data_IF_965369899407
#
_entry.id   IF_965369899407
#
_cell.length_a   1.000
_cell.length_b   1.000
_cell.length_c   1.000
_cell.angle_alpha   90.00
_cell.angle_beta   90.00
_cell.angle_gamma   90.00
#
_symmetry.space_group_name_H-M   'P 1'
#
loop_
_entity.id
_entity.type
_entity.pdbx_description
1 polymer ?
#
# COMPACT_ATOMS: atom_id res chain seq x y z
N UNK A 1 -53.05 -31.86 -18.89
CA UNK A 1 -53.07 -30.91 -17.33
C UNK A 1 -51.96 -31.02 -16.54
N UNK A 2 -51.10 -30.68 -16.43
CA UNK A 2 -49.91 -30.91 -15.22
C UNK A 2 -49.84 -29.42 -14.92
N UNK A 3 -49.76 -29.37 -13.20
CA UNK A 3 -49.16 -28.15 -12.77
C UNK A 3 -47.83 -27.84 -12.34
N UNK A 4 -47.38 -26.46 -13.01
CA UNK A 4 -46.48 -26.32 -11.49
C UNK A 4 -46.15 -24.96 -11.17
N UNK A 5 -45.95 -24.74 -9.99
CA UNK A 5 -46.56 -23.15 -9.66
C UNK A 5 -44.57 -22.35 -9.24
N UNK A 6 -44.83 -21.59 -9.32
CA UNK A 6 -43.54 -20.66 -9.11
C UNK A 6 -43.50 -20.69 -7.63
N UNK A 7 -42.88 -20.69 -6.87
CA UNK A 7 -42.61 -20.09 -5.44
C UNK A 7 -41.63 -18.76 -5.73
N UNK A 8 -42.73 -18.03 -5.59
CA UNK A 8 -42.02 -16.04 -4.80
C UNK A 8 -41.78 -15.94 -3.82
N UNK A 9 -40.17 -16.25 -3.20
CA UNK A 9 -39.59 -15.78 -2.14
C UNK A 9 -39.61 -14.66 -1.64
N UNK A 10 -39.82 -14.17 -1.19
CA UNK A 10 -40.22 -12.35 -0.65
C UNK A 10 -38.97 -12.16 -0.14
N UNK A 11 -38.02 -11.91 -0.43
CA UNK A 11 -37.20 -11.09 0.15
C UNK A 11 -37.24 -9.37 0.45
N UNK A 12 -37.25 -9.29 1.69
CA UNK A 12 -37.97 -7.85 1.92
C UNK A 12 -36.90 -7.02 1.75
N UNK A 13 -36.76 -6.00 0.81
CA UNK A 13 -35.37 -5.42 0.08
C UNK A 13 -35.29 -4.15 1.57
N UNK A 14 -34.09 -3.96 2.11
CA UNK A 14 -33.32 -3.05 3.03
C UNK A 14 -34.06 -1.59 3.05
N UNK A 15 -33.71 -1.32 1.46
CA UNK A 15 -34.37 -0.43 0.79
C UNK A 15 -35.90 0.33 0.88
N UNK A 16 -36.47 -0.76 0.89
CA UNK A 16 -37.75 0.11 1.09
C UNK A 16 -38.03 -0.03 2.85
N UNK A 17 -37.57 -0.71 3.34
CA UNK A 17 -37.49 -0.61 5.14
C UNK A 17 -37.39 1.14 5.25
N UNK A 18 -35.65 1.37 4.86
CA UNK A 18 -35.10 2.51 5.80
C UNK A 18 -36.35 4.02 4.57
N UNK A 19 -37.02 3.68 3.16
CA UNK A 19 -37.85 4.49 2.83
C UNK A 19 -38.92 4.36 3.67
N UNK A 20 -39.59 3.61 4.04
CA UNK A 20 -41.07 3.72 5.67
C UNK A 20 -40.57 4.66 6.32
N UNK A 21 -39.22 4.30 6.99
CA UNK A 21 -39.17 5.27 8.46
C UNK A 21 -39.74 6.91 7.68
N UNK A 22 -38.99 7.33 6.38
CA UNK A 22 -38.96 8.88 6.44
C UNK A 22 -40.42 9.23 6.09
N UNK A 23 -41.55 8.72 5.94
CA UNK A 23 -42.69 8.93 6.16
C UNK A 23 -44.01 9.08 6.86
N UNK A 24 -43.29 8.69 8.00
CA UNK A 24 -44.40 8.75 8.76
C UNK A 24 -43.96 9.93 10.57
N UNK A 25 -42.89 10.60 9.95
CA UNK A 25 -42.37 11.11 11.09
C UNK A 25 -42.90 12.91 10.88
N UNK A 26 -43.76 13.33 10.17
CA UNK A 26 -43.65 14.41 9.92
C UNK A 26 -45.43 15.33 10.62
N UNK A 27 -45.37 15.58 11.76
CA UNK A 27 -45.64 16.25 12.89
C UNK A 27 -45.39 15.97 13.92
N UNK A 28 -45.23 17.54 14.67
CA UNK A 28 -44.72 17.46 16.27
C UNK A 28 -43.03 17.35 16.49
N UNK A 29 -42.51 18.45 16.61
CA UNK A 29 -41.89 18.95 18.08
C UNK A 29 -41.06 20.15 17.59
N UNK A 30 -41.52 21.10 17.74
CA UNK A 30 -40.72 22.28 17.84
C UNK A 30 -40.33 21.72 19.95
N UNK A 31 -38.75 22.35 19.84
CA UNK A 31 -38.45 22.49 21.18
C UNK A 31 -37.46 21.35 21.43
N UNK A 32 -36.16 21.36 21.56
CA UNK A 32 -35.36 20.23 21.87
C UNK A 32 -34.08 20.17 20.68
N UNK A 33 -32.98 21.45 21.07
CA UNK A 33 -32.10 21.56 20.46
C UNK A 33 -30.74 19.95 21.16
N UNK A 34 -31.04 19.13 19.96
CA UNK A 34 -30.13 18.08 20.15
C UNK A 34 -28.94 18.79 19.31
N UNK A 35 -27.96 18.77 20.73
CA UNK A 35 -26.23 19.15 19.73
C UNK A 35 -26.62 18.41 18.59
N UNK A 36 -26.31 18.57 17.27
CA UNK A 36 -25.31 17.95 16.40
C UNK A 36 -24.25 17.50 16.66
N UNK A 37 -24.17 17.07 17.48
CA UNK A 37 -22.92 16.42 17.70
C UNK A 37 -22.04 16.40 17.06
N UNK A 38 -21.03 17.00 16.67
CA UNK A 38 -20.36 17.04 15.02
C UNK A 38 -20.07 15.92 15.43
N UNK A 39 -20.12 14.61 14.82
CA UNK A 39 -19.66 13.37 14.71
C UNK A 39 -17.87 13.17 14.37
N UNK A 40 -17.30 13.28 15.72
CA UNK A 40 -16.10 13.25 16.06
C UNK A 40 -15.20 12.26 15.03
N UNK A 41 -14.29 12.88 13.67
CA UNK A 41 -14.34 11.65 12.94
C UNK A 41 -13.64 10.53 13.41
N UNK A 42 -14.32 9.29 13.64
CA UNK A 42 -13.69 8.36 14.61
C UNK A 42 -12.37 8.23 13.65
N UNK A 43 -11.29 8.61 14.74
CA UNK A 43 -9.73 8.56 14.20
C UNK A 43 -9.66 7.04 14.18
N UNK A 44 -10.06 6.18 12.95
CA UNK A 44 -9.07 4.99 12.70
C UNK A 44 -8.26 4.69 12.51
N UNK A 45 -7.61 4.30 12.84
CA UNK A 45 -5.88 3.81 12.73
C UNK A 45 -5.71 2.93 10.99
N UNK A 46 -5.10 3.38 10.66
CA UNK A 46 -3.50 4.18 10.69
C UNK A 46 -3.62 5.45 10.64
N UNK A 47 -5.22 6.16 9.80
CA UNK A 47 -5.17 7.51 9.63
C UNK A 47 -4.95 7.13 8.21
N UNK A 48 -4.82 8.87 7.27
CA UNK A 48 -4.86 9.15 5.94
C UNK A 48 -3.59 10.13 6.35
N UNK A 49 -2.78 10.39 5.45
CA UNK A 49 -2.15 11.47 4.66
C UNK A 49 -2.74 12.56 3.65
N UNK A 50 -2.50 14.01 3.87
CA UNK A 50 -2.86 14.53 2.50
C UNK A 50 -2.16 14.74 1.51
N UNK A 51 -2.42 14.06 0.14
CA UNK A 51 -1.93 14.40 -1.00
C UNK A 51 -0.86 15.37 -1.14
N UNK A 52 -0.81 16.97 -0.40
CA UNK A 52 -0.66 17.95 -0.70
C UNK A 52 0.78 18.40 -0.12
N UNK A 53 0.88 17.40 0.75
CA UNK A 53 2.56 17.19 1.45
C UNK A 53 3.29 16.87 0.82
N UNK A 54 3.92 17.21 -0.66
CA UNK A 54 5.25 17.04 -1.39
C UNK A 54 6.49 17.02 -0.64
N UNK A 55 6.57 17.58 0.62
CA UNK A 55 8.30 17.85 1.03
C UNK A 55 8.02 17.50 2.26
N UNK A 56 7.01 16.62 2.88
CA UNK A 56 7.13 15.94 3.79
C UNK A 56 7.55 14.47 4.10
N UNK A 57 8.59 14.17 5.05
CA UNK A 57 9.56 12.77 5.06
C UNK A 57 8.84 11.91 5.94
N UNK A 58 8.87 10.94 5.74
CA UNK A 58 8.55 10.27 6.74
C UNK A 58 9.82 9.30 7.51
N UNK A 59 10.54 8.72 8.59
CA UNK A 59 11.80 8.50 9.25
C UNK A 59 11.72 7.33 8.43
N UNK A 60 12.89 6.98 7.35
CA UNK A 60 13.21 6.02 7.04
C UNK A 60 13.75 4.91 8.09
N UNK A 61 14.91 5.13 9.09
CA UNK A 61 15.77 4.36 10.27
C UNK A 61 14.91 4.51 11.42
N UNK A 62 14.96 3.33 12.44
CA UNK A 62 14.03 3.39 13.13
C UNK A 62 14.13 1.91 13.48
N UNK A 63 13.46 1.76 14.69
CA UNK A 63 13.12 0.10 15.30
C UNK A 63 11.98 -0.41 14.29
N UNK A 64 11.58 0.01 13.65
CA UNK A 64 10.31 -0.63 12.87
C UNK A 64 10.24 -0.06 11.11
N UNK A 65 10.09 -0.32 10.32
CA UNK A 65 9.93 -0.14 9.06
C UNK A 65 8.77 0.97 9.08
N UNK A 66 9.06 2.25 8.03
CA UNK A 66 7.58 2.90 7.76
C UNK A 66 7.08 1.94 6.92
N UNK A 67 5.66 2.86 6.54
CA UNK A 67 4.60 1.93 5.57
C UNK A 67 3.89 1.00 6.36
N UNK A 68 4.05 0.31 7.41
CA UNK A 68 3.43 -0.40 8.28
C UNK A 68 2.32 0.45 9.20
N UNK A 69 2.83 1.40 9.99
CA UNK A 69 1.84 2.43 11.24
C UNK A 69 1.74 3.73 10.79
N UNK A 70 2.76 3.63 9.22
CA UNK A 70 2.70 5.05 9.03
C UNK A 70 1.11 5.25 8.14
N UNK A 71 0.61 6.91 8.53
CA UNK A 71 -1.32 6.97 7.90
C UNK A 71 -1.09 6.53 6.93
N UNK A 72 -2.16 6.05 5.82
CA UNK A 72 -2.41 5.68 4.80
C UNK A 72 -1.90 7.06 3.99
N UNK A 73 -1.10 6.58 2.83
CA UNK A 73 -0.85 7.58 1.81
C UNK A 73 -1.79 7.46 0.47
N UNK A 74 -2.12 8.47 -0.66
CA UNK A 74 -2.62 8.23 -1.41
C UNK A 74 -2.44 7.50 -2.52
N UNK A 75 -1.53 6.62 -2.78
CA UNK A 75 -1.15 5.39 -3.58
C UNK A 75 0.11 4.70 -3.41
N UNK A 76 -0.22 3.49 -3.71
CA UNK A 76 0.42 2.14 -3.71
C UNK A 76 0.81 2.00 -4.74
N UNK A 77 1.89 0.91 -4.50
CA UNK A 77 2.92 0.01 -5.38
C UNK A 77 2.91 -1.64 -4.72
N UNK A 78 2.66 -2.77 -5.65
CA UNK A 78 3.02 -3.86 -4.88
C UNK A 78 3.87 -4.47 -5.63
N UNK A 79 4.92 -4.62 -5.82
CA UNK A 79 5.98 -4.97 -6.62
C UNK A 79 6.99 -6.34 -6.41
N UNK A 80 7.40 -7.66 -6.94
CA UNK A 80 7.74 -8.77 -6.72
C UNK A 80 9.16 -8.89 -7.19
N UNK A 81 10.31 -9.05 -6.76
CA UNK A 81 11.11 -9.71 -7.28
C UNK A 81 12.49 -11.03 -7.46
N UNK A 82 12.36 -11.44 -8.20
CA UNK A 82 12.98 -12.89 -7.61
C UNK A 82 14.83 -12.57 -7.74
N UNK A 83 14.98 -12.96 -6.99
CA UNK A 83 16.44 -12.51 -6.51
C UNK A 83 17.58 -13.20 -7.06
N UNK A 84 18.30 -12.44 -8.03
CA UNK A 84 19.48 -13.27 -8.97
C UNK A 84 20.81 -13.20 -8.25
N UNK A 85 21.08 -13.00 -7.18
CA UNK A 85 22.37 -12.85 -6.48
C UNK A 85 22.83 -14.57 -6.20
N UNK A 86 23.94 -14.74 -6.40
CA UNK A 86 24.61 -16.01 -6.65
C UNK A 86 24.82 -16.57 -5.28
N UNK A 87 25.44 -16.18 -4.28
CA UNK A 87 25.63 -16.16 -2.55
C UNK A 87 25.61 -15.52 -2.38
N UNK A 88 25.71 -15.88 -0.36
CA UNK A 88 25.00 -14.59 0.20
C UNK A 88 26.35 -13.55 0.49
N UNK A 89 27.32 -13.53 -0.26
CA UNK A 89 28.13 -12.01 -0.31
C UNK A 89 27.05 -10.86 -1.35
N UNK A 90 26.78 -11.45 -2.42
CA UNK A 90 26.03 -11.02 -3.22
C UNK A 90 24.94 -10.22 -2.75
N UNK A 91 23.86 -11.63 -2.14
CA UNK A 91 22.73 -11.30 -0.92
C UNK A 91 22.92 -9.75 -0.14
N UNK A 92 24.05 -10.05 0.47
CA UNK A 92 24.25 -8.99 1.33
C UNK A 92 24.61 -7.31 0.58
N UNK A 93 25.15 -7.58 -0.46
CA UNK A 93 25.42 -6.59 -1.46
C UNK A 93 24.31 -5.92 -1.96
N UNK A 94 23.11 -6.87 -2.10
CA UNK A 94 22.01 -6.13 -2.58
C UNK A 94 20.95 -5.37 -1.48
N UNK A 95 21.38 -5.88 -0.31
CA UNK A 95 20.23 -5.40 0.85
C UNK A 95 21.43 -4.21 1.10
N UNK A 96 22.53 -4.16 1.06
CA UNK A 96 23.54 -2.69 1.61
C UNK A 96 22.78 -1.67 0.57
N UNK A 97 22.83 -2.07 -0.83
CA UNK A 97 22.46 -1.33 -2.41
C UNK A 97 20.88 -0.64 -2.05
N UNK A 98 20.04 -1.45 -1.75
CA UNK A 98 18.74 -1.29 -1.15
C UNK A 98 18.37 -0.14 -0.08
N UNK A 99 19.21 -0.24 0.63
CA UNK A 99 19.17 0.29 1.92
C UNK A 99 19.58 1.29 1.59
N UNK A 100 21.06 1.83 0.91
CA UNK A 100 21.10 3.17 0.45
C UNK A 100 20.11 3.64 -0.68
N UNK A 101 19.37 2.96 -1.35
CA UNK A 101 18.92 4.07 -2.44
C UNK A 101 17.49 3.69 -2.05
N UNK A 102 16.95 3.30 -1.10
CA UNK A 102 15.65 3.51 0.23
C UNK A 102 15.72 5.12 0.91
N UNK A 103 17.15 4.98 1.37
CA UNK A 103 17.22 5.80 2.86
C UNK A 103 17.13 7.32 1.50
N UNK A 104 18.10 7.13 0.29
CA UNK A 104 18.07 8.47 -0.49
C UNK A 104 16.36 9.08 -0.70
N UNK A 105 15.75 8.30 -1.74
CA UNK A 105 14.24 8.42 -2.01
C UNK A 105 13.52 9.03 -1.16
N UNK A 106 13.19 8.48 -0.12
CA UNK A 106 12.56 8.82 1.29
C UNK A 106 13.13 9.71 1.94
N UNK A 107 14.32 10.74 1.74
CA UNK A 107 14.39 11.61 2.14
C UNK A 107 14.17 12.58 1.57
N UNK A 108 14.54 12.26 0.23
CA UNK A 108 14.67 13.16 -1.03
C UNK A 108 16.02 13.61 -1.27
N UNK A 109 16.16 14.97 -2.44
CA UNK A 109 17.57 15.31 -2.63
C UNK A 109 17.69 15.57 -4.32
N UNK A 110 18.48 16.33 -4.65
CA UNK A 110 18.88 16.48 -6.06
C UNK A 110 19.20 15.19 -6.69
N UNK A 111 18.68 15.22 -7.79
CA UNK A 111 18.48 14.41 -9.07
C UNK A 111 20.21 13.82 -8.99
N UNK A 112 20.79 12.33 -8.87
CA UNK A 112 22.02 12.17 -9.48
C UNK A 112 22.61 12.74 -10.95
N UNK A 113 23.70 13.81 -10.88
CA UNK A 113 24.49 14.29 -12.31
C UNK A 113 24.74 13.06 -12.92
N UNK A 114 24.51 13.09 -13.97
CA UNK A 114 25.44 12.01 -14.80
C UNK A 114 26.50 12.93 -15.46
N UNK A 115 27.69 12.61 -15.28
CA UNK A 115 28.87 13.19 -15.42
C UNK A 115 29.18 13.19 -17.33
N UNK A 116 29.04 11.67 -17.61
CA UNK A 116 29.45 11.36 -18.88
C UNK A 116 28.04 11.55 -19.61
N UNK A 117 28.04 12.16 -20.93
CA UNK A 117 26.57 12.21 -21.56
C UNK A 117 26.65 11.20 -22.63
N UNK A 118 27.86 9.86 -22.46
CA UNK A 118 27.91 8.99 -23.86
C UNK A 118 26.95 7.85 -22.82
N UNK A 119 27.32 8.29 -21.10
CA UNK A 119 26.06 6.70 -20.80
C UNK A 119 24.89 6.76 -20.46
N UNK A 120 23.87 5.97 -20.16
CA UNK A 120 22.40 6.24 -19.74
C UNK A 120 22.56 7.60 -18.23
N UNK A 121 21.40 8.12 -18.32
CA UNK A 121 21.18 8.61 -17.27
C UNK A 121 20.94 7.67 -15.93
N UNK A 122 21.64 9.20 -14.87
CA UNK A 122 21.65 7.81 -13.31
C UNK A 122 20.09 8.02 -12.68
N UNK A 123 19.15 8.97 -13.06
CA UNK A 123 17.59 9.34 -12.83
C UNK A 123 17.07 8.81 -13.90
N UNK A 124 15.96 8.75 -13.66
CA UNK A 124 14.86 8.65 -15.19
C UNK A 124 14.59 10.02 -15.43
N UNK A 125 14.68 11.08 -14.30
CA UNK A 125 14.33 12.27 -15.07
C UNK A 125 12.82 13.00 -14.68
N UNK A 126 11.80 11.48 -14.44
CA UNK A 126 10.70 12.04 -14.76
C UNK A 126 9.99 13.45 -13.71
N UNK A 127 10.70 12.81 -12.54
CA UNK A 127 10.65 14.20 -11.30
C UNK A 127 11.14 15.44 -11.67
N UNK A 128 11.88 15.66 -12.30
CA UNK A 128 13.01 16.86 -12.56
C UNK A 128 14.40 16.62 -12.14
N UNK A 129 15.00 17.93 -11.94
CA UNK A 129 16.67 18.16 -11.47
C UNK A 129 15.98 17.86 -9.35
N UNK A 130 14.87 17.65 -9.31
CA UNK A 130 14.97 17.10 -7.30
C UNK A 130 13.71 16.41 -7.14
N UNK A 131 14.67 15.59 -6.43
CA UNK A 131 13.31 14.50 -5.76
C UNK A 131 12.55 14.81 -4.77
N UNK A 132 11.63 15.13 -4.56
CA UNK A 132 10.68 15.29 -4.04
C UNK A 132 10.28 14.04 -2.64
N UNK A 133 10.63 14.09 -0.75
CA UNK A 133 9.90 13.09 -0.93
C UNK A 133 8.35 12.44 -0.70
N UNK A 134 7.78 13.40 -1.05
CA UNK A 134 6.42 13.22 -0.90
C UNK A 134 5.70 11.88 -0.47
N UNK A 135 6.30 11.99 0.84
CA UNK A 135 5.52 10.91 2.16
C UNK A 135 6.13 9.53 1.64
N UNK A 136 7.11 9.23 0.65
CA UNK A 136 7.39 8.09 0.14
C UNK A 136 7.88 7.31 2.14
N UNK A 137 7.26 6.14 2.03
CA UNK A 137 7.58 5.23 2.52
C UNK A 137 8.12 3.58 1.83
N UNK A 138 8.63 2.57 1.95
CA UNK A 138 9.49 1.68 1.05
C UNK A 138 9.70 0.61 2.36
N UNK A 139 8.27 -0.58 2.17
CA UNK A 139 8.64 -1.68 3.33
C UNK A 139 9.61 -2.39 2.65
N UNK A 140 10.46 -3.22 2.78
CA UNK A 140 10.72 -4.45 2.16
C UNK A 140 10.97 -5.58 3.72
N UNK A 141 9.98 -6.47 2.22
CA UNK A 141 9.60 -7.74 2.90
C UNK A 141 10.57 -9.37 1.99
N UNK A 142 10.64 -9.89 2.79
CA UNK A 142 11.20 -11.41 2.35
C UNK A 142 10.26 -12.70 2.34
N UNK A 143 10.15 -13.42 1.05
CA UNK A 143 9.44 -14.42 0.95
C UNK A 143 10.45 -15.57 1.58
N UNK A 144 9.41 -17.08 1.92
CA UNK A 144 9.64 -18.50 1.73
C UNK A 144 11.42 -18.94 1.11
N UNK A 145 10.76 -18.11 -0.49
CA UNK A 145 12.21 -18.94 -1.18
C UNK A 145 13.40 -18.49 -1.28
N UNK A 146 13.67 -17.05 -0.41
CA UNK A 146 14.98 -16.40 0.19
C UNK A 146 15.67 -17.50 1.03
N UNK A 147 14.99 -18.33 1.64
CA UNK A 147 15.70 -19.37 2.97
C UNK A 147 15.96 -20.53 2.34
N UNK A 148 16.13 -20.80 1.17
CA UNK A 148 16.36 -22.41 0.53
C UNK A 148 18.00 -22.15 0.52
N UNK A 149 18.78 -23.22 0.33
CA UNK A 149 19.88 -23.88 0.12
C UNK A 149 20.97 -22.54 -0.33
N UNK A 150 20.43 -21.84 -1.41
CA UNK A 150 21.46 -20.94 -2.04
C UNK A 150 22.37 -19.83 -1.13
N UNK A 151 21.67 -19.30 0.02
CA UNK A 151 22.43 -18.71 0.89
C UNK A 151 22.76 -19.09 2.22
N UNK A 152 22.25 -20.50 2.22
CA UNK A 152 22.87 -21.03 3.54
C UNK A 152 22.06 -20.61 5.15
N UNK A 153 20.53 -19.75 4.57
CA UNK A 153 20.20 -18.98 5.68
C UNK A 153 18.52 -20.20 6.21
N UNK A 154 18.47 -21.39 5.70
CA UNK A 154 17.20 -21.89 5.94
C UNK A 154 17.21 -22.17 7.96
N UNK A 155 18.10 -22.33 8.42
CA UNK A 155 17.88 -22.13 10.18
C UNK A 155 17.50 -20.87 10.42
N UNK A 156 17.53 -19.89 10.04
CA UNK A 156 17.08 -18.73 10.03
C UNK A 156 15.82 -18.31 9.66
N UNK A 157 14.83 -18.86 8.98
CA UNK A 157 13.76 -18.86 8.50
C UNK A 157 12.92 -18.94 9.59
N UNK A 158 11.71 -17.93 9.33
CA UNK A 158 10.62 -17.43 10.47
C UNK A 158 9.73 -18.61 10.73
N UNK A 159 9.50 -19.52 11.85
CA UNK A 159 8.86 -20.46 12.04
C UNK A 159 7.41 -20.61 11.38
N UNK A 160 6.80 -19.28 11.10
CA UNK A 160 5.57 -18.90 10.67
C UNK A 160 5.53 -18.63 9.36
N UNK A 161 6.68 -18.27 8.42
CA UNK A 161 6.89 -17.81 7.00
C UNK A 161 6.86 -19.57 5.94
N UNK A 162 5.71 -19.46 6.19
CA UNK A 162 5.04 -21.06 4.82
C UNK A 162 4.66 -20.25 3.88
N UNK A 163 4.70 -21.06 2.58
CA UNK A 163 4.16 -20.98 1.44
C UNK A 163 2.32 -21.25 1.89
N UNK A 164 1.22 -20.37 1.02
CA UNK A 164 -0.06 -20.22 1.40
C UNK A 164 -0.71 -22.15 0.71
N UNK A 165 -1.25 -22.35 1.53
CA UNK A 165 -1.73 -23.75 0.55
C UNK A 165 -2.44 -23.47 -0.08
N UNK A 166 -2.37 -24.31 -1.58
CA UNK A 166 -2.96 -23.93 -2.37
C UNK A 166 -4.72 -23.89 -2.73
N UNK A 167 -4.87 -24.94 -1.70
CA UNK A 167 -6.90 -24.88 -1.48
C UNK A 167 -6.96 -23.96 -0.06
N UNK A 168 -7.68 -23.39 -0.19
CA UNK A 168 -8.83 -22.60 0.71
C UNK A 168 -9.66 -22.42 0.25
N UNK A 169 -11.50 -22.80 0.68
CA UNK A 169 -12.55 -22.59 -0.18
C UNK A 169 -12.24 -21.08 -1.20
N UNK A 170 -13.22 -21.04 -1.99
CA UNK A 170 -12.65 -19.63 -2.47
C UNK A 170 -11.33 -19.24 -3.26
N UNK A 171 -10.42 -19.84 -2.68
CA UNK A 171 -9.08 -19.40 -3.46
C UNK A 171 -8.86 -19.60 -4.57
N UNK A 172 -8.56 -19.19 -5.80
CA UNK A 172 -8.05 -18.73 -7.02
C UNK A 172 -6.97 -18.44 -7.29
N UNK A 173 -6.01 -19.05 -7.08
CA UNK A 173 -4.81 -18.47 -6.87
C UNK A 173 -4.09 -18.46 -8.64
N UNK A 174 -3.96 -17.71 -9.33
CA UNK A 174 -2.94 -17.45 -10.46
C UNK A 174 -1.79 -18.13 -10.34
N UNK A 175 -1.20 -18.81 -11.27
CA UNK A 175 0.10 -19.51 -10.88
C UNK A 175 1.02 -18.45 -11.03
N UNK A 176 1.88 -17.52 -9.88
CA UNK A 176 2.99 -16.78 -10.05
C UNK A 176 3.94 -17.26 -9.18
N UNK A 177 5.02 -16.63 -9.48
CA UNK A 177 6.09 -16.92 -8.88
C UNK A 177 6.64 -16.13 -7.65
N UNK A 178 6.29 -16.21 -6.49
CA UNK A 178 6.25 -15.68 -5.05
C UNK A 178 7.45 -15.07 -4.82
N UNK A 179 8.24 -14.12 -5.38
CA UNK A 179 9.40 -12.91 -4.35
C UNK A 179 9.04 -11.85 -4.07
N UNK A 180 8.82 -11.54 -2.76
CA UNK A 180 7.85 -10.18 -2.32
C UNK A 180 8.75 -9.22 -2.62
N UNK A 181 8.71 -7.67 -2.70
CA UNK A 181 8.79 -6.84 -2.25
C UNK A 181 8.28 -5.21 -2.66
N UNK A 182 7.17 -5.30 -1.34
CA UNK A 182 6.64 -3.92 -0.64
C UNK A 182 6.87 -2.98 -1.00
N UNK A 183 6.90 -1.86 -2.98
CA UNK A 183 7.19 -0.65 -2.51
C UNK A 183 6.11 0.02 -2.75
N UNK A 184 6.05 0.77 -1.99
CA UNK A 184 4.98 1.61 -1.55
C UNK A 184 5.47 2.91 -2.30
N UNK A 185 4.18 3.71 -3.22
CA UNK A 185 3.92 4.96 -3.84
C UNK A 185 4.57 5.21 -5.15
N UNK A 186 3.49 5.19 -6.04
CA UNK A 186 3.78 6.55 -7.05
C UNK A 186 2.70 7.19 -6.75
N UNK A 187 3.29 9.11 -6.60
CA UNK A 187 2.02 9.77 -6.10
C UNK A 187 2.16 10.72 -7.95
N UNK A 188 1.48 10.89 -8.42
CA UNK A 188 1.91 12.27 -9.87
C UNK A 188 0.71 12.44 -10.04
N UNK A 189 0.46 14.00 -9.64
CA UNK A 189 0.20 14.88 -10.53
C UNK A 189 -0.13 16.36 -10.14
N UNK A 190 0.30 17.36 -10.16
CA UNK A 190 -0.14 18.77 -10.34
C UNK A 190 0.81 19.69 -9.72
N UNK A 191 1.44 20.26 -10.61
CA UNK A 191 2.36 21.91 -10.34
C UNK A 191 1.87 23.01 -11.09
N UNK A 192 1.38 23.35 -11.34
CA UNK A 192 1.56 24.83 -12.26
C UNK A 192 3.15 25.78 -12.16
N UNK A 193 2.77 25.51 -13.52
CA UNK A 193 4.04 25.99 -12.98
C UNK A 193 4.07 27.90 -13.22
N UNK A 194 4.39 28.46 -11.96
CA UNK A 194 4.45 29.78 -12.55
C UNK A 194 5.21 30.25 -13.53
N UNK A 195 4.83 31.48 -14.38
CA UNK A 195 5.29 32.04 -15.61
C UNK A 195 6.28 32.88 -15.40
#
# INVERSE_FOLDING_TARGET
MAQQKPHDVNEPSRRRLLKGIGALGGALAITGGCPVAHAAKAESSPGTLTPDARQEKQPFFGRHQAGILTPQQASMMLVAFDVLAADKADLERLFRLLTQRIAFLTQGGPAPDTPNPRLPPMDSGILGPWIAPDNLTITVSVGHSLFDERFGLADKAPKKLQPLPQRFAGCRAVPWRPAAADLRQYSGYGDPRPA
#
